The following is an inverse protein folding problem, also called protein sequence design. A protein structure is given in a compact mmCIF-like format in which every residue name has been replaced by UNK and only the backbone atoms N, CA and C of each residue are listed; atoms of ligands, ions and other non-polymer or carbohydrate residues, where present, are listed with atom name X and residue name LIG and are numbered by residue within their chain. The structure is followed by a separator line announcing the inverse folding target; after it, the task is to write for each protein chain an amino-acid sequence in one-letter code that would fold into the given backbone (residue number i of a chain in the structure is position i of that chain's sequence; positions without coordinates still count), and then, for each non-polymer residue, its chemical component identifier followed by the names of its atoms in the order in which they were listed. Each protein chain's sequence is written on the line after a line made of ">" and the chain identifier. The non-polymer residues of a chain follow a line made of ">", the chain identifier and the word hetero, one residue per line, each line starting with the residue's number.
data_IF_287769245568
#
_entry.id   IF_287769245568
#
_cell.length_a   1.000
_cell.length_b   1.000
_cell.length_c   1.000
_cell.angle_alpha   90.00
_cell.angle_beta   90.00
_cell.angle_gamma   90.00
#
_symmetry.space_group_name_H-M   'P 1'
#
loop_
_entity.id
_entity.type
_entity.pdbx_description
1 polymer ?
#
# COMPACT_ATOMS: atom_id res chain seq x y z
N UNK A 1 2.73 33.04 -31.41
CA UNK A 1 2.96 32.56 -30.37
C UNK A 1 1.81 31.06 -30.28
N UNK A 2 1.90 29.98 -30.62
CA UNK A 2 2.05 28.78 -30.41
C UNK A 2 1.51 27.95 -29.56
N UNK A 3 0.17 28.04 -28.71
CA UNK A 3 -0.04 27.76 -27.57
C UNK A 3 0.04 26.21 -26.88
N UNK A 4 0.63 25.97 -26.02
CA UNK A 4 0.50 24.80 -25.06
C UNK A 4 -0.79 23.59 -25.14
N UNK A 5 -1.18 22.61 -25.92
CA UNK A 5 -1.32 22.05 -26.42
C UNK A 5 -1.27 20.68 -24.92
N UNK A 6 -2.54 20.31 -24.05
CA UNK A 6 -2.58 19.18 -23.09
C UNK A 6 -3.35 18.35 -24.11
N UNK A 7 -2.70 17.36 -24.28
CA UNK A 7 -3.60 16.28 -24.30
C UNK A 7 -4.14 15.63 -22.97
N UNK A 8 -5.52 15.49 -22.68
CA UNK A 8 -6.10 14.76 -21.88
C UNK A 8 -6.23 12.76 -21.72
N UNK A 9 -4.94 12.38 -20.91
CA UNK A 9 -4.98 10.93 -21.50
C UNK A 9 -6.52 10.76 -21.41
N UNK A 10 -7.03 9.89 -21.78
CA UNK A 10 -8.63 9.15 -21.40
C UNK A 10 -8.03 7.80 -20.40
N UNK A 11 -8.66 8.06 -18.92
CA UNK A 11 -8.30 7.21 -18.34
C UNK A 11 -8.95 5.73 -18.93
N UNK A 12 -7.89 4.82 -19.06
CA UNK A 12 -8.17 3.45 -19.66
C UNK A 12 -9.69 2.86 -18.90
N UNK A 13 -10.25 1.79 -19.50
CA UNK A 13 -11.55 1.46 -18.33
C UNK A 13 -10.93 0.51 -17.82
N UNK A 14 -11.08 0.22 -16.18
CA UNK A 14 -10.06 -0.66 -15.27
C UNK A 14 -10.19 -1.99 -15.67
N UNK A 15 -9.65 -3.11 -16.12
CA UNK A 15 -9.13 -4.30 -16.20
C UNK A 15 -9.80 -5.06 -15.06
N UNK A 16 -10.71 -5.42 -15.20
CA UNK A 16 -11.63 -6.17 -13.72
C UNK A 16 -10.65 -7.64 -13.92
N UNK A 17 -10.29 -7.69 -15.09
CA UNK A 17 -9.40 -9.74 -14.53
C UNK A 17 -7.64 -9.24 -13.80
N UNK A 18 -7.41 -7.95 -13.75
CA UNK A 18 -6.19 -7.88 -13.03
C UNK A 18 -6.18 -8.69 -10.76
N UNK A 19 -6.22 -9.29 -10.61
CA UNK A 19 -5.69 -9.54 -9.59
C UNK A 19 -4.85 -8.54 -8.74
N UNK A 20 -5.13 -6.91 -7.85
CA UNK A 20 -4.84 -6.54 -7.28
C UNK A 20 -3.82 -6.97 -5.77
N UNK A 21 -4.29 -8.16 -5.56
CA UNK A 21 -3.12 -8.42 -3.96
C UNK A 21 -2.48 -9.84 -4.49
N UNK A 22 -1.49 -9.47 -5.63
CA UNK A 22 -0.94 -11.11 -5.89
C UNK A 22 0.08 -11.40 -5.01
N UNK A 23 0.46 -10.68 -4.38
CA UNK A 23 1.52 -10.88 -3.39
C UNK A 23 0.96 -11.67 -2.42
N UNK A 24 0.29 -10.40 -1.40
CA UNK A 24 -0.24 -10.48 -0.12
C UNK A 24 -1.47 -11.45 -0.50
N UNK A 25 -1.94 -12.22 -1.25
CA UNK A 25 -3.18 -13.08 -1.25
C UNK A 25 -2.24 -14.91 -0.97
N UNK A 26 -1.29 -14.89 -0.76
CA UNK A 26 -0.16 -16.16 -0.40
C UNK A 26 -0.39 -16.30 1.14
N UNK A 27 -0.78 -14.83 1.92
CA UNK A 27 -1.18 -15.36 3.26
C UNK A 27 -2.54 -14.70 3.60
N UNK A 28 -3.36 -14.10 2.94
CA UNK A 28 -4.57 -13.70 3.44
C UNK A 28 -5.80 -14.71 2.77
N UNK A 29 -5.07 -15.54 1.75
CA UNK A 29 -6.21 -16.64 0.79
C UNK A 29 -6.23 -17.92 1.02
N UNK A 30 -4.76 -18.54 1.76
CA UNK A 30 -4.08 -19.98 1.70
C UNK A 30 -4.35 -20.27 2.72
N UNK A 31 -5.19 -21.37 2.77
CA UNK A 31 -5.75 -22.24 3.72
C UNK A 31 -4.41 -22.83 4.61
N UNK A 32 -3.34 -22.94 3.90
CA UNK A 32 -2.35 -23.54 4.54
C UNK A 32 -1.30 -22.82 6.02
N UNK A 33 -1.91 -21.27 5.82
CA UNK A 33 -1.37 -19.88 6.26
C UNK A 33 -2.63 -19.60 7.18
N UNK A 34 -3.48 -20.40 8.24
CA UNK A 34 -4.19 -20.09 9.19
C UNK A 34 -3.56 -19.09 10.21
N UNK A 35 -1.98 -19.61 10.47
CA UNK A 35 -1.45 -18.75 11.59
C UNK A 35 -0.83 -17.34 10.93
N UNK A 36 -0.60 -16.81 10.27
CA UNK A 36 -0.27 -15.50 9.67
C UNK A 36 -2.04 -15.07 9.69
N UNK A 37 -2.99 -15.75 8.82
CA UNK A 37 -4.17 -14.88 8.71
C UNK A 37 -5.05 -14.64 10.40
N UNK A 38 -4.36 -15.20 11.45
CA UNK A 38 -4.97 -14.97 13.05
C UNK A 38 -3.85 -13.66 13.67
N UNK A 39 -2.93 -13.70 12.89
CA UNK A 39 -1.69 -12.51 13.14
C UNK A 39 -2.55 -10.89 12.56
N UNK A 40 -2.92 -11.30 11.30
CA UNK A 40 -3.81 -10.12 10.70
C UNK A 40 -5.02 -10.24 11.06
N UNK A 41 -5.91 -10.98 11.71
CA UNK A 41 -6.88 -10.74 12.52
C UNK A 41 -6.89 -9.98 13.58
N UNK A 42 -5.77 -10.16 14.72
CA UNK A 42 -4.99 -9.68 15.71
C UNK A 42 -4.81 -8.07 15.58
N UNK A 43 -4.74 -8.09 14.63
CA UNK A 43 -4.21 -6.52 14.31
C UNK A 43 -5.69 -5.72 13.98
N UNK A 44 -6.26 -6.48 13.35
CA UNK A 44 -7.58 -5.47 13.74
C UNK A 44 -8.14 -5.89 12.00
N UNK A 45 -7.60 -6.58 11.15
CA UNK A 45 -8.36 -7.01 9.65
C UNK A 45 -9.40 -7.66 10.12
N UNK A 46 -10.51 -7.21 9.00
CA UNK A 46 -11.48 -7.76 8.78
C UNK A 46 -11.68 -8.92 7.23
N UNK A 47 -12.54 -9.54 7.38
CA UNK A 47 -12.41 -10.83 6.58
C UNK A 47 -12.43 -9.99 5.14
N UNK A 48 -13.71 -8.73 5.08
CA UNK A 48 -13.42 -7.86 3.73
C UNK A 48 -12.23 -7.27 3.62
N UNK A 49 -11.11 -7.32 4.46
CA UNK A 49 -9.88 -6.79 4.14
C UNK A 49 -8.89 -7.28 3.90
N UNK A 50 -9.21 -9.00 4.00
CA UNK A 50 -7.93 -10.14 3.52
C UNK A 50 -8.23 -10.32 1.94
N UNK A 51 -9.18 -9.52 0.91
CA UNK A 51 -9.14 -9.35 -0.33
C UNK A 51 -8.56 -8.17 -1.03
N UNK A 52 -8.20 -7.14 0.12
CA UNK A 52 -7.63 -6.09 -0.72
C UNK A 52 -6.19 -6.27 -0.87
N UNK A 53 -5.65 -5.46 -1.86
CA UNK A 53 -3.81 -5.61 -1.25
C UNK A 53 -3.38 -4.92 -0.24
N UNK A 54 -2.65 -5.52 0.49
CA UNK A 54 -2.14 -4.78 1.49
C UNK A 54 -0.53 -4.28 0.83
N UNK A 55 -0.58 -2.82 1.74
CA UNK A 55 0.31 -1.40 1.02
C UNK A 55 1.40 -1.93 2.24
N UNK A 56 2.77 -2.20 2.40
CA UNK A 56 3.52 -1.44 3.18
C UNK A 56 4.12 -0.15 3.07
N UNK A 57 4.10 0.35 3.98
CA UNK A 57 4.36 2.14 3.92
C UNK A 57 5.76 1.90 4.92
N UNK A 58 6.79 2.52 4.30
CA UNK A 58 8.33 2.32 4.97
C UNK A 58 8.20 4.30 4.91
N UNK A 59 8.18 4.22 6.23
CA UNK A 59 8.59 6.10 6.58
C UNK A 59 10.13 5.89 6.84
N UNK A 60 10.64 7.33 6.36
CA UNK A 60 11.80 7.59 7.15
C UNK A 60 11.94 9.08 7.15
N UNK A 61 11.74 8.40 9.00
CA UNK A 61 11.72 9.27 10.40
C UNK A 61 12.84 9.63 10.60
N UNK A 62 13.41 10.71 10.92
CA UNK A 62 14.48 10.95 11.96
C UNK A 62 14.16 12.34 13.39
N UNK A 63 14.27 11.85 14.32
CA UNK A 63 14.15 12.89 15.23
C UNK A 63 15.17 13.55 15.55
N UNK A 64 16.66 13.65 15.00
CA UNK A 64 17.67 14.44 15.78
C UNK A 64 18.10 15.60 15.03
N UNK A 65 18.01 15.84 13.88
CA UNK A 65 18.66 17.25 12.88
C UNK A 65 18.42 18.26 13.05
N UNK A 66 18.33 18.76 14.19
CA UNK A 66 17.89 20.50 14.50
C UNK A 66 18.15 20.33 15.60
N UNK A 67 18.77 19.43 16.59
CA UNK A 67 18.96 19.69 18.80
C UNK A 67 20.91 19.68 18.67
N UNK A 68 21.40 20.18 17.61
CA UNK A 68 22.72 20.62 17.73
C UNK A 68 23.07 22.11 16.89
N UNK A 69 22.24 23.07 16.72
CA UNK A 69 22.53 24.74 16.44
C UNK A 69 22.31 25.38 17.51
N UNK A 70 22.53 25.88 18.61
CA UNK A 70 22.46 26.66 19.03
C UNK A 70 23.22 26.51 20.48
N UNK A 71 24.75 25.86 20.55
CA UNK A 71 25.72 25.73 21.97
C UNK A 71 26.95 25.88 21.73
N UNK A 72 27.45 27.16 20.33
CA UNK A 72 28.70 27.36 20.13
C UNK A 72 28.75 28.58 19.73
#
# INVERSE_FOLDING_TARGET
>A
MSGVQIHSLSKSPPNNNVKLNKISSQITQNKAQGGAQAMLYAIGLQEADMDKPQIGISPIWWEAADIYRESV
#
